data_IF_483853580632
#
_entry.id   IF_483853580632
#
_cell.length_a   1.000
_cell.length_b   1.000
_cell.length_c   1.000
_cell.angle_alpha   90.00
_cell.angle_beta   90.00
_cell.angle_gamma   90.00
#
_symmetry.space_group_name_H-M   'P 1'
#
loop_
_entity.id
_entity.type
_entity.pdbx_description
1 polymer ?
#
# COMPACT_ATOMS: atom_id res chain seq x y z
N UNK A 1 1.55 7.88 -34.46
CA UNK A 1 0.29 8.33 -33.79
C UNK A 1 0.82 8.10 -31.69
N UNK A 2 0.81 9.08 -31.14
CA UNK A 2 1.32 9.51 -30.09
C UNK A 2 -0.04 8.72 -29.06
N UNK A 3 -0.35 7.60 -28.36
CA UNK A 3 -1.54 7.12 -27.89
C UNK A 3 -1.13 8.41 -26.35
N UNK A 4 -2.63 9.15 -26.26
CA UNK A 4 -2.66 9.95 -25.15
C UNK A 4 -3.27 9.07 -23.90
N UNK A 5 -2.63 8.32 -23.42
CA UNK A 5 -3.65 7.22 -22.07
C UNK A 5 -4.53 8.97 -21.35
N UNK A 6 -5.51 9.32 -21.34
CA UNK A 6 -6.34 10.11 -20.96
C UNK A 6 -6.50 9.11 -19.34
N UNK A 7 -5.35 9.78 -18.16
CA UNK A 7 -5.45 9.68 -16.80
C UNK A 7 -6.68 9.94 -16.47
N UNK A 8 -7.82 8.94 -15.80
CA UNK A 8 -9.29 9.58 -15.65
C UNK A 8 -8.96 10.50 -14.35
N UNK A 9 -9.39 11.70 -14.27
CA UNK A 9 -9.81 12.44 -13.24
C UNK A 9 -8.65 12.78 -11.92
N UNK A 10 -7.57 13.66 -12.72
CA UNK A 10 -7.23 14.50 -11.58
C UNK A 10 -6.78 15.62 -12.03
N UNK A 11 -7.97 16.59 -11.84
CA UNK A 11 -8.12 17.86 -11.52
C UNK A 11 -7.30 18.06 -10.12
N UNK A 12 -6.20 18.93 -9.89
CA UNK A 12 -5.89 19.30 -9.13
C UNK A 12 -3.96 19.41 -9.54
N UNK A 13 -3.52 20.91 -8.95
CA UNK A 13 -2.15 21.03 -9.08
C UNK A 13 -1.43 20.10 -8.90
N UNK A 14 -0.41 19.05 -9.51
CA UNK A 14 0.99 18.18 -9.01
C UNK A 14 1.81 19.15 -7.97
N UNK A 15 2.11 18.52 -7.25
CA UNK A 15 3.09 18.95 -6.05
C UNK A 15 4.54 18.62 -6.68
N UNK A 16 5.38 19.01 -6.22
CA UNK A 16 7.14 18.67 -6.53
C UNK A 16 7.29 17.86 -5.73
N UNK A 17 8.39 17.32 -5.11
CA UNK A 17 9.27 16.35 -4.13
C UNK A 17 9.48 17.37 -3.07
N UNK A 18 10.04 18.62 -2.97
CA UNK A 18 10.63 20.03 -2.69
C UNK A 18 9.22 20.47 -2.06
N UNK A 19 8.56 20.40 -2.65
CA UNK A 19 7.34 21.25 -1.41
C UNK A 19 6.31 20.28 -0.72
N UNK A 20 6.26 19.05 -1.32
CA UNK A 20 5.74 17.83 -0.32
C UNK A 20 6.33 17.62 0.67
N UNK A 21 7.95 17.94 0.59
CA UNK A 21 9.24 17.65 1.72
C UNK A 21 9.11 18.78 2.68
N UNK A 22 9.20 20.22 2.06
CA UNK A 22 8.77 21.51 3.09
C UNK A 22 7.42 21.73 3.64
N UNK A 23 6.38 20.73 2.89
CA UNK A 23 5.44 20.78 3.80
C UNK A 23 4.90 20.15 5.00
N UNK A 24 5.65 18.97 5.22
CA UNK A 24 6.14 18.35 5.80
C UNK A 24 6.83 18.74 7.15
N UNK A 25 8.29 19.67 7.04
CA UNK A 25 9.07 19.99 7.70
C UNK A 25 8.31 21.22 8.73
N UNK A 26 7.15 21.61 7.83
CA UNK A 26 6.62 23.00 8.70
C UNK A 26 5.38 22.71 9.10
N UNK A 27 4.38 21.25 9.14
CA UNK A 27 3.67 20.47 9.82
C UNK A 27 3.72 20.08 10.75
N UNK A 28 4.42 20.64 11.58
CA UNK A 28 4.66 19.82 12.93
C UNK A 28 3.54 18.80 13.92
N UNK A 29 2.50 19.58 13.20
CA UNK A 29 1.04 18.84 14.03
C UNK A 29 0.67 16.99 13.95
N UNK A 30 1.37 16.58 13.04
CA UNK A 30 1.43 15.36 13.06
C UNK A 30 -0.24 15.00 12.59
N UNK A 31 -0.29 15.94 11.54
CA UNK A 31 -1.60 15.90 10.48
C UNK A 31 -1.25 15.60 9.32
N UNK A 32 -2.38 14.29 8.99
CA UNK A 32 -2.33 13.45 7.55
C UNK A 32 -2.30 14.83 6.45
N UNK A 33 -1.90 14.76 5.41
CA UNK A 33 -1.93 15.49 4.14
C UNK A 33 -1.82 14.70 3.05
N UNK A 34 -2.84 15.02 1.95
CA UNK A 34 -2.46 14.36 0.89
C UNK A 34 -2.42 15.15 -0.45
N UNK A 35 -1.51 14.48 -1.45
CA UNK A 35 -0.95 15.51 -2.86
C UNK A 35 -0.95 14.51 -3.72
N UNK A 36 -0.94 14.90 -4.68
CA UNK A 36 -1.23 14.69 -6.05
C UNK A 36 0.23 14.77 -6.94
N UNK A 37 1.01 13.78 -7.08
CA UNK A 37 2.33 13.99 -7.71
C UNK A 37 2.69 13.17 -9.03
N UNK A 38 3.51 13.42 -10.26
CA UNK A 38 4.03 12.65 -11.06
C UNK A 38 5.45 12.51 -10.90
N UNK A 39 5.84 11.23 -10.92
CA UNK A 39 6.84 10.67 -9.84
C UNK A 39 7.52 9.88 -11.38
N UNK A 40 8.75 9.61 -11.67
CA UNK A 40 9.54 8.49 -12.58
C UNK A 40 9.62 7.40 -11.13
N UNK A 41 9.32 6.27 -11.32
CA UNK A 41 9.68 5.01 -10.29
C UNK A 41 10.86 4.54 -10.93
N UNK A 42 12.12 4.86 -10.03
CA UNK A 42 13.45 4.51 -10.16
C UNK A 42 13.84 2.48 -9.98
N UNK A 43 13.00 2.77 -9.20
CA UNK A 43 13.25 1.11 -8.97
C UNK A 43 11.98 0.55 -7.76
N UNK A 44 11.65 -0.82 -7.30
CA UNK A 44 10.94 -1.32 -6.63
C UNK A 44 11.76 -2.16 -5.65
N UNK A 45 11.69 -1.80 -4.69
CA UNK A 45 12.75 -2.27 -3.32
C UNK A 45 12.46 -3.76 -3.21
N UNK A 46 13.27 -4.81 -4.07
CA UNK A 46 12.76 -6.30 -3.39
C UNK A 46 12.92 -6.61 -2.24
N UNK A 47 12.05 -6.35 -1.32
CA UNK A 47 11.89 -7.59 -0.01
C UNK A 47 11.45 -8.89 -0.42
N UNK A 48 12.50 -9.67 0.65
CA UNK A 48 11.35 -10.77 0.72
C UNK A 48 9.92 -11.14 0.76
N UNK A 49 9.34 -9.70 1.28
CA UNK A 49 8.00 -10.17 1.91
C UNK A 49 7.08 -8.91 1.06
N UNK A 50 7.28 -9.35 -0.55
CA UNK A 50 6.34 -8.43 -1.56
C UNK A 50 4.70 -8.34 -1.06
N UNK A 51 4.35 -9.11 -0.18
CA UNK A 51 2.92 -9.33 0.47
C UNK A 51 2.93 -10.20 1.37
N UNK A 52 1.83 -10.17 2.63
CA UNK A 52 1.50 -10.30 3.52
C UNK A 52 0.20 -11.53 3.23
N UNK A 53 0.32 -13.04 3.90
CA UNK A 53 -0.62 -13.42 3.66
C UNK A 53 -2.34 -12.62 4.82
N UNK A 54 -3.02 -12.92 4.31
CA UNK A 54 -4.70 -12.50 4.98
C UNK A 54 -5.27 -12.82 4.83
N UNK A 55 -6.43 -12.86 6.21
CA UNK A 55 -7.54 -13.85 6.00
C UNK A 55 -8.16 -14.08 5.22
N UNK A 56 -8.81 -12.91 5.13
CA UNK A 56 -10.04 -13.03 3.90
C UNK A 56 -11.43 -13.47 4.04
N UNK A 57 -11.48 -14.04 5.30
CA UNK A 57 -13.16 -14.52 5.46
C UNK A 57 -13.83 -13.82 5.80
N UNK A 58 -14.91 -13.20 4.79
CA UNK A 58 -16.04 -12.29 5.29
C UNK A 58 -15.49 -10.89 5.24
N UNK A 59 -15.17 -10.40 6.19
CA UNK A 59 -14.52 -8.83 5.98
C UNK A 59 -13.02 -8.48 6.87
N UNK A 60 -12.99 -10.39 7.36
CA UNK A 60 -11.51 -10.12 7.86
C UNK A 60 -9.70 -9.87 7.44
N UNK A 61 -9.73 -8.60 7.97
CA UNK A 61 -8.39 -8.39 7.03
C UNK A 61 -7.09 -8.28 7.94
N UNK A 62 -7.30 -9.42 8.64
CA UNK A 62 -5.93 -9.89 9.90
C UNK A 62 -5.35 -10.66 9.09
N UNK A 63 -3.74 -10.48 9.55
CA UNK A 63 -2.65 -11.54 8.84
C UNK A 63 -3.10 -12.90 9.77
N UNK A 64 -2.63 -13.93 8.63
CA UNK A 64 -2.75 -15.25 9.33
C UNK A 64 -1.27 -15.59 9.60
N UNK A 65 -1.26 -16.44 10.95
CA UNK A 65 -0.08 -17.39 11.09
C UNK A 65 -0.36 -18.61 10.83
N UNK A 66 1.28 -19.16 10.84
CA UNK A 66 1.06 -20.74 10.96
C UNK A 66 1.07 -21.47 12.08
N UNK A 67 -0.02 -21.84 12.33
CA UNK A 67 -0.13 -23.00 13.62
C UNK A 67 -0.39 -24.62 13.34
N UNK A 68 0.41 -25.30 13.97
CA UNK A 68 0.02 -26.84 13.62
C UNK A 68 0.11 -27.10 12.07
N UNK A 69 1.31 -26.30 11.36
CA UNK A 69 1.21 -26.59 9.68
C UNK A 69 0.02 -26.24 9.16
N UNK A 70 -0.51 -25.31 9.73
CA UNK A 70 -2.17 -24.44 8.92
C UNK A 70 -1.71 -23.10 9.26
N UNK A 71 -2.33 -22.95 8.20
CA UNK A 71 -2.58 -20.97 8.21
C UNK A 71 -3.96 -20.85 9.43
N UNK A 72 -3.62 -19.99 10.30
CA UNK A 72 -5.04 -19.89 11.48
C UNK A 72 -4.94 -18.11 11.35
N UNK A 73 -6.14 -18.03 11.77
CA UNK A 73 -6.45 -16.29 11.97
C UNK A 73 -6.64 -15.93 13.04
N UNK A 74 -5.99 -15.48 14.14
CA UNK A 74 -6.91 -15.08 15.44
C UNK A 74 -7.53 -14.19 15.22
N UNK A 75 -8.05 -13.76 14.34
CA UNK A 75 -9.26 -13.09 14.58
C UNK A 75 -10.97 -13.79 14.44
N UNK A 76 -10.55 -14.71 13.30
CA UNK A 76 -11.52 -15.30 12.82
C UNK A 76 -12.08 -16.87 13.94
N UNK A 77 -10.79 -16.84 15.04
CA UNK A 77 -10.31 -18.09 15.81
C UNK A 77 -10.70 -19.33 14.87
N UNK A 78 -10.24 -19.13 13.25
CA UNK A 78 -10.30 -20.16 12.37
C UNK A 78 -9.30 -20.79 11.42
N UNK A 79 -8.97 -21.87 11.16
CA UNK A 79 -8.10 -22.29 10.22
C UNK A 79 -8.51 -21.84 9.01
N UNK A 80 -7.22 -20.82 8.24
CA UNK A 80 -7.52 -20.53 6.97
C UNK A 80 -6.64 -21.09 5.26
N UNK A 81 -8.02 -21.71 4.96
CA UNK A 81 -7.14 -22.26 3.74
C UNK A 81 -7.23 -21.82 2.43
N UNK A 82 -8.15 -20.66 2.40
CA UNK A 82 -7.54 -19.67 1.07
C UNK A 82 -7.27 -17.71 1.41
N UNK A 83 -5.92 -17.66 1.62
CA UNK A 83 -5.48 -16.47 2.63
C UNK A 83 -5.69 -15.88 0.98
N UNK A 84 -5.57 -14.07 1.32
CA UNK A 84 -5.84 -13.49 0.58
C UNK A 84 -4.52 -12.31 0.49
N UNK A 85 -3.59 -12.58 -0.51
CA UNK A 85 -2.81 -11.51 -0.72
C UNK A 85 -2.55 -10.46 -0.42
N UNK A 86 -2.09 -9.67 0.59
CA UNK A 86 -1.94 -8.04 0.62
C UNK A 86 -0.56 -7.73 0.27
N UNK A 87 -0.63 -6.81 -0.76
CA UNK A 87 0.79 -6.48 -1.22
C UNK A 87 1.12 -5.23 -0.69
N UNK A 88 2.52 -4.92 -0.03
CA UNK A 88 3.40 -4.15 0.74
C UNK A 88 4.07 -3.44 -0.11
N UNK A 89 4.21 -2.99 -1.45
CA UNK A 89 5.05 -2.19 -2.27
C UNK A 89 5.52 -0.95 -1.21
N UNK A 90 7.18 -1.57 -1.64
CA UNK A 90 8.35 -0.12 -1.26
C UNK A 90 8.94 0.20 -2.61
N UNK A 91 8.46 1.41 -3.19
CA UNK A 91 8.80 1.99 -4.40
C UNK A 91 10.74 3.18 -3.61
N UNK A 92 11.72 3.31 -4.80
CA UNK A 92 12.80 3.73 -4.66
C UNK A 92 12.41 4.57 -5.56
#
# INVERSE_FOLDING_TARGET
>A
MKKTTAIANCSEGLSTLEEILHHGRENKKHTNAEFNCRVAIKGVRNSEEWFRLMCGGGKCMKGVSREHGELWCAGCENPVMFPQARFGFHIL
#
